data_IF_561745363862
#
_entry.id   IF_561745363862
#
_cell.length_a   1.000
_cell.length_b   1.000
_cell.length_c   1.000
_cell.angle_alpha   90.00
_cell.angle_beta   90.00
_cell.angle_gamma   90.00
#
_symmetry.space_group_name_H-M   'P 1'
#
loop_
_entity.id
_entity.type
_entity.pdbx_description
1 polymer ?
#
# COMPACT_ATOMS: atom_id res chain seq x y z
N UNK A 1 -0.41 -20.15 16.68
CA UNK A 1 -0.60 -19.19 17.82
C UNK A 1 -1.57 -18.05 17.43
N UNK A 2 -2.54 -17.69 17.39
CA UNK A 2 -2.89 -16.58 16.89
C UNK A 2 -3.38 -15.70 17.99
N UNK A 3 -3.08 -14.43 17.92
CA UNK A 3 -3.26 -13.39 18.86
C UNK A 3 -4.43 -13.22 18.29
N UNK A 4 -5.19 -13.36 18.82
CA UNK A 4 -6.94 -12.75 19.05
C UNK A 4 -6.96 -11.06 19.97
N UNK A 5 -6.48 -10.16 19.01
CA UNK A 5 -7.24 -8.86 19.81
C UNK A 5 -8.34 -8.75 20.08
N UNK A 6 -8.99 -9.89 20.70
CA UNK A 6 -10.48 -9.12 21.39
C UNK A 6 -9.94 -9.54 22.96
N UNK A 7 -8.67 -8.94 23.03
CA UNK A 7 -9.07 -8.53 24.86
C UNK A 7 -8.71 -7.33 25.06
N UNK A 8 -8.34 -6.65 23.74
CA UNK A 8 -7.97 -5.24 24.33
C UNK A 8 -9.23 -3.96 24.21
N UNK A 9 -10.40 -3.98 23.70
CA UNK A 9 -11.39 -3.37 23.31
C UNK A 9 -12.81 -4.57 23.84
N UNK A 10 -13.81 -3.72 24.66
CA UNK A 10 -14.88 -4.23 25.48
C UNK A 10 -15.65 -4.64 24.14
N UNK A 11 -16.83 -5.76 24.27
CA UNK A 11 -17.63 -5.64 23.13
C UNK A 11 -18.62 -4.32 22.78
N UNK A 12 -18.69 -3.51 23.22
CA UNK A 12 -19.33 -2.26 23.25
C UNK A 12 -18.86 -1.32 22.32
N UNK A 13 -17.95 -1.40 22.13
CA UNK A 13 -17.08 -0.45 20.99
C UNK A 13 -16.77 -1.42 19.66
N UNK A 14 -16.76 -3.20 19.85
CA UNK A 14 -16.83 -2.97 18.27
C UNK A 14 -18.23 -2.75 17.41
N UNK A 15 -18.06 -2.50 16.52
CA UNK A 15 -18.93 -2.23 15.30
C UNK A 15 -19.87 -3.45 15.41
N UNK A 16 -20.95 -3.33 16.33
CA UNK A 16 -22.11 -4.10 16.18
C UNK A 16 -22.93 -4.20 14.66
N UNK A 17 -22.96 -4.85 13.80
CA UNK A 17 -23.81 -4.41 12.43
C UNK A 17 -25.14 -4.37 12.76
N UNK A 18 -25.04 -3.38 13.01
CA UNK A 18 -26.46 -2.75 13.26
C UNK A 18 -26.69 -1.82 11.71
N UNK A 19 -27.45 -2.38 10.58
CA UNK A 19 -27.38 -1.92 9.18
C UNK A 19 -27.51 -0.63 8.93
N UNK A 20 -26.17 0.54 8.63
CA UNK A 20 -26.37 0.96 7.42
C UNK A 20 -25.10 -0.25 6.33
N UNK A 21 -25.64 -1.05 5.69
CA UNK A 21 -25.17 -1.84 4.44
C UNK A 21 -24.19 -0.34 3.72
N UNK A 22 -23.34 0.34 3.76
CA UNK A 22 -22.87 0.90 2.80
C UNK A 22 -22.66 0.03 1.55
N UNK A 23 -22.91 0.98 0.48
CA UNK A 23 -23.34 0.15 -1.09
C UNK A 23 -21.45 -0.90 -1.42
N UNK A 24 -21.88 -1.89 -1.22
CA UNK A 24 -19.71 -2.29 -2.16
C UNK A 24 -19.62 -1.13 -2.82
N UNK A 25 -18.42 -0.99 -2.53
CA UNK A 25 -18.48 0.20 -3.66
C UNK A 25 -18.43 0.77 -5.33
N UNK A 26 -19.31 1.36 -5.67
CA UNK A 26 -19.81 1.39 -6.47
C UNK A 26 -19.09 1.09 -7.86
N UNK A 27 -19.55 -0.36 -8.16
CA UNK A 27 -18.98 -1.09 -9.26
C UNK A 27 -19.00 -0.12 -10.59
N UNK A 28 -17.96 1.04 -11.11
CA UNK A 28 -18.34 1.16 -12.16
C UNK A 28 -19.38 1.03 -13.27
N UNK A 29 -20.03 0.85 -13.32
CA UNK A 29 -20.80 0.91 -14.39
C UNK A 29 -21.74 2.14 -14.64
N UNK A 30 -20.65 2.64 -15.69
CA UNK A 30 -21.08 4.27 -16.47
C UNK A 30 -19.85 4.69 -17.00
N UNK A 31 -20.17 5.02 -18.63
CA UNK A 31 -19.19 6.14 -18.69
C UNK A 31 -18.06 6.56 -18.00
N UNK A 32 -17.48 6.15 -18.26
CA UNK A 32 -16.26 6.84 -16.90
C UNK A 32 -16.39 8.04 -17.00
N UNK A 33 -16.10 9.00 -16.01
CA UNK A 33 -15.91 10.50 -16.12
C UNK A 33 -14.21 10.46 -16.36
N UNK A 34 -13.72 11.11 -17.30
CA UNK A 34 -12.54 11.80 -17.64
C UNK A 34 -11.66 12.62 -16.91
N UNK A 35 -11.05 12.55 -15.61
CA UNK A 35 -10.27 13.64 -14.80
C UNK A 35 -8.78 13.56 -15.13
N UNK A 36 -8.18 14.66 -15.05
CA UNK A 36 -6.81 14.53 -15.49
C UNK A 36 -6.42 14.58 -13.70
N UNK A 37 -5.41 13.42 -13.30
CA UNK A 37 -4.79 12.83 -12.29
C UNK A 37 -3.54 12.96 -12.68
N UNK A 38 -2.40 12.84 -11.40
CA UNK A 38 -0.94 12.83 -11.42
C UNK A 38 -0.97 11.04 -11.54
N UNK A 39 -0.03 10.47 -11.60
CA UNK A 39 -0.13 8.92 -11.71
C UNK A 39 0.17 8.84 -10.23
N UNK A 40 0.44 9.50 -9.03
CA UNK A 40 0.56 9.23 -7.66
C UNK A 40 -1.25 9.15 -7.31
N UNK A 41 -2.08 9.84 -7.82
CA UNK A 41 -3.36 10.35 -7.65
C UNK A 41 -4.37 8.91 -7.96
N UNK A 42 -3.99 8.71 -9.35
CA UNK A 42 -4.86 7.67 -10.12
C UNK A 42 -4.29 6.17 -9.11
N UNK A 43 -3.29 5.79 -8.84
CA UNK A 43 -3.01 4.66 -8.15
C UNK A 43 -3.89 4.75 -6.71
N UNK A 44 -3.77 6.08 -6.38
CA UNK A 44 -4.14 6.16 -4.90
C UNK A 44 -5.80 5.98 -5.16
N UNK A 45 -6.38 6.33 -6.15
CA UNK A 45 -7.89 6.01 -6.36
C UNK A 45 -8.13 4.74 -6.69
N UNK A 46 -7.65 3.81 -7.50
CA UNK A 46 -7.39 2.32 -7.76
C UNK A 46 -6.96 1.94 -6.03
N UNK A 47 -6.03 1.84 -5.43
CA UNK A 47 -6.45 1.39 -3.68
C UNK A 47 -7.51 1.91 -3.22
N UNK A 48 -8.33 3.29 -3.08
CA UNK A 48 -9.01 3.65 -2.92
C UNK A 48 -10.86 2.10 -3.33
N UNK A 49 -10.35 2.48 -4.34
CA UNK A 49 -11.25 0.84 -5.04
C UNK A 49 -11.51 -0.28 -4.98
N UNK A 50 -10.17 -0.88 -4.90
CA UNK A 50 -9.53 -2.32 -3.84
C UNK A 50 -10.15 -2.33 -2.33
N UNK A 51 -9.97 -1.27 -1.66
CA UNK A 51 -10.52 -1.60 -0.37
C UNK A 51 -9.87 -2.20 0.49
N UNK A 52 -8.37 -1.66 0.78
CA UNK A 52 -7.43 -2.81 1.03
C UNK A 52 -7.50 -2.59 2.81
N UNK A 53 -7.43 -3.87 3.42
CA UNK A 53 -7.55 -4.03 4.64
C UNK A 53 -6.78 -3.04 5.95
N UNK A 54 -5.53 -3.34 5.17
CA UNK A 54 -4.21 -2.45 6.09
C UNK A 54 -3.20 -2.02 5.02
N UNK A 55 -2.26 -0.75 5.41
CA UNK A 55 -1.04 -0.30 5.10
C UNK A 55 -0.44 -0.23 5.77
N UNK A 56 0.64 0.10 5.42
CA UNK A 56 1.45 0.84 6.02
C UNK A 56 2.60 1.54 5.13
N UNK A 57 2.46 2.94 5.88
CA UNK A 57 2.96 4.25 5.19
C UNK A 57 5.00 4.41 5.74
N UNK A 58 5.53 4.84 4.98
CA UNK A 58 6.58 5.61 5.54
C UNK A 58 7.00 6.85 4.52
N UNK A 59 7.31 8.00 4.85
CA UNK A 59 7.54 8.96 3.52
C UNK A 59 8.66 9.03 2.91
N UNK A 60 8.45 9.15 1.54
CA UNK A 60 10.30 8.78 1.23
C UNK A 60 9.75 9.55 -0.30
N UNK A 61 10.60 10.70 -1.24
CA UNK A 61 9.88 11.41 -2.22
C UNK A 61 10.11 10.48 -3.46
N UNK A 62 9.19 10.22 -4.74
CA UNK A 62 8.49 10.85 -5.35
C UNK A 62 6.69 10.00 -4.62
N UNK A 63 7.37 8.87 -3.89
CA UNK A 63 5.97 8.14 -3.81
C UNK A 63 4.75 9.14 -3.18
N UNK A 64 5.36 9.82 -1.92
CA UNK A 64 4.46 10.37 -0.70
C UNK A 64 3.09 10.75 -0.83
N UNK A 65 3.32 11.68 -1.84
CA UNK A 65 1.87 12.06 -2.62
C UNK A 65 0.97 10.78 -2.64
N UNK A 66 1.02 10.05 -2.93
CA UNK A 66 0.21 8.64 -2.77
C UNK A 66 -0.51 8.05 -1.61
N UNK A 67 0.64 8.34 -0.91
CA UNK A 67 0.19 7.71 0.62
C UNK A 67 -0.73 8.98 1.47
N UNK A 68 0.30 9.88 0.81
CA UNK A 68 -0.89 11.18 1.95
C UNK A 68 -2.37 11.72 0.96
N UNK A 69 -2.73 10.86 -0.39
CA UNK A 69 -4.01 11.20 -0.93
C UNK A 69 -4.62 9.76 -0.79
N UNK A 70 -4.28 8.99 -0.11
CA UNK A 70 -4.58 7.34 0.01
C UNK A 70 -5.08 8.02 1.65
N UNK A 71 -4.28 8.34 2.37
CA UNK A 71 -4.96 8.58 4.20
C UNK A 71 -5.82 9.76 4.04
N UNK A 72 -5.54 10.99 2.96
CA UNK A 72 -7.17 12.08 2.89
C UNK A 72 -8.38 11.16 2.59
N UNK A 73 -8.30 9.95 1.64
CA UNK A 73 -9.67 8.94 1.43
C UNK A 73 -10.37 8.38 3.04
N UNK A 74 -9.15 7.69 3.33
CA UNK A 74 -9.13 6.98 4.94
C UNK A 74 -9.64 8.22 6.00
N UNK A 75 -9.03 9.35 6.15
CA UNK A 75 -9.95 9.83 6.93
C UNK A 75 -10.72 10.27 6.43
N UNK A 76 -11.28 10.64 5.69
CA UNK A 76 -12.70 11.15 4.83
C UNK A 76 -14.10 9.97 5.27
N UNK A 77 -13.56 8.72 5.75
CA UNK A 77 -14.23 7.33 6.01
C UNK A 77 -14.79 7.14 4.21
N UNK A 78 -13.77 7.32 3.25
CA UNK A 78 -14.31 7.02 2.07
C UNK A 78 -13.65 5.02 1.36
N UNK A 79 -12.95 4.80 2.62
CA UNK A 79 -12.35 3.40 2.72
C UNK A 79 -12.15 3.20 3.96
N UNK A 80 -12.51 1.43 4.36
CA UNK A 80 -12.22 1.18 5.30
C UNK A 80 -10.67 0.50 6.03
N UNK A 81 -9.92 0.96 5.78
CA UNK A 81 -8.45 0.62 5.91
C UNK A 81 -7.72 1.33 6.99
N UNK A 82 -7.38 -0.18 7.71
CA UNK A 82 -6.11 0.72 8.81
C UNK A 82 -4.77 1.17 7.98
N UNK A 83 -4.94 2.37 8.92
CA UNK A 83 -3.21 3.14 8.15
C UNK A 83 -2.39 3.19 9.08
N UNK A 84 -1.47 2.46 9.02
CA UNK A 84 -0.08 2.28 10.14
C UNK A 84 1.11 3.01 10.10
N UNK A 85 1.54 4.25 10.15
CA UNK A 85 2.00 4.89 10.66
C UNK A 85 3.19 4.38 11.07
N UNK A 86 4.66 4.07 9.96
CA UNK A 86 5.77 3.04 10.62
C UNK A 86 6.98 4.21 10.97
N UNK A 87 7.91 3.66 11.08
CA UNK A 87 9.09 4.38 12.00
C UNK A 87 10.21 4.33 10.32
N UNK A 88 10.07 3.34 9.45
CA UNK A 88 10.69 2.79 8.65
C UNK A 88 10.14 1.95 7.48
N UNK A 89 10.46 1.90 6.38
CA UNK A 89 10.18 1.08 5.04
C UNK A 89 10.64 -0.16 5.56
N UNK A 90 11.42 -0.79 6.14
CA UNK A 90 11.28 -2.17 6.43
C UNK A 90 10.44 -2.96 7.81
N UNK A 91 10.02 -1.84 8.83
CA UNK A 91 8.73 -1.82 9.52
C UNK A 91 8.03 -1.84 8.38
N UNK A 92 7.28 -0.87 7.68
CA UNK A 92 6.02 -0.80 6.66
C UNK A 92 6.11 -2.10 6.12
N UNK A 93 7.12 -2.80 5.23
CA UNK A 93 7.24 -4.24 4.65
C UNK A 93 6.41 -5.04 5.94
N UNK A 94 7.17 -5.21 6.56
CA UNK A 94 7.15 -6.44 7.93
C UNK A 94 5.58 -6.22 8.24
N UNK A 95 5.16 -4.94 8.77
CA UNK A 95 3.87 -5.05 8.59
C UNK A 95 2.54 -5.83 8.11
N UNK A 96 3.05 -5.24 6.82
CA UNK A 96 2.16 -5.70 5.52
C UNK A 96 1.92 -7.12 5.46
N UNK A 97 3.40 -7.53 5.64
CA UNK A 97 3.89 -8.82 5.05
C UNK A 97 2.63 -9.54 6.48
N UNK A 98 2.95 -9.25 7.70
CA UNK A 98 2.39 -9.85 8.86
C UNK A 98 1.11 -9.88 8.59
N UNK A 99 0.35 -8.95 8.35
CA UNK A 99 -0.94 -8.61 7.71
C UNK A 99 -1.46 -9.72 6.43
N UNK A 100 -0.65 -9.50 5.40
CA UNK A 100 -1.08 -10.00 4.47
C UNK A 100 -1.38 -12.38 4.74
N UNK A 101 -0.35 -12.78 5.87
CA UNK A 101 0.13 -13.92 6.35
C UNK A 101 -1.21 -14.19 7.15
N UNK A 102 -2.03 -12.86 7.94
CA UNK A 102 -3.09 -13.32 8.62
C UNK A 102 -4.23 -13.53 7.33
N UNK A 103 -4.28 -12.85 6.13
CA UNK A 103 -5.68 -12.94 5.19
C UNK A 103 -6.02 -12.05 4.76
N UNK A 104 -5.55 -10.73 5.22
CA UNK A 104 -6.08 -9.55 4.91
C UNK A 104 -5.07 -9.14 3.17
N UNK A 105 -5.83 -8.35 2.68
CA UNK A 105 -5.35 -7.58 1.17
C UNK A 105 -5.03 -6.50 1.70
N UNK A 106 -3.81 -6.21 1.84
CA UNK A 106 -2.31 -5.80 2.21
C UNK A 106 -1.86 -4.55 0.80
N UNK A 107 -1.26 -3.29 1.09
CA UNK A 107 -0.82 -2.45 0.16
C UNK A 107 0.22 -2.11 0.56
N UNK A 108 1.21 -1.40 -0.06
CA UNK A 108 2.18 -0.30 0.54
C UNK A 108 3.14 0.33 -0.28
N UNK A 109 3.72 1.86 -0.37
CA UNK A 109 4.24 2.17 -1.42
C UNK A 109 5.66 2.52 -0.97
N UNK A 110 6.27 3.15 -1.73
CA UNK A 110 8.17 3.08 -1.77
C UNK A 110 8.85 3.99 -3.08
N UNK A 111 9.72 3.97 -2.43
CA UNK A 111 10.69 4.45 -3.36
C UNK A 111 12.30 4.38 -3.61
N UNK A 112 13.18 4.34 -4.65
CA UNK A 112 14.69 4.11 -4.14
C UNK A 112 14.94 3.35 -2.98
N UNK A 113 16.18 3.65 -2.38
CA UNK A 113 16.37 3.31 -0.64
C UNK A 113 15.43 3.02 0.22
N UNK A 114 14.89 3.49 0.09
CA UNK A 114 13.34 3.16 0.79
C UNK A 114 13.27 1.25 0.40
N UNK A 115 13.13 1.08 -1.14
CA UNK A 115 12.98 -0.26 -1.51
C UNK A 115 14.32 -1.14 -0.81
N UNK A 116 15.47 -0.37 -1.03
CA UNK A 116 16.55 -1.48 -0.58
C UNK A 116 16.52 -1.47 0.80
N UNK A 117 16.10 -0.50 1.79
CA UNK A 117 15.97 -0.89 2.68
C UNK A 117 14.84 -1.75 3.19
N UNK A 118 13.92 -2.02 2.59
CA UNK A 118 12.94 -3.35 2.95
C UNK A 118 13.19 -4.69 2.05
N UNK A 119 13.82 -4.99 1.48
CA UNK A 119 14.50 -5.77 0.89
C UNK A 119 14.53 -7.70 1.32
N UNK A 120 14.86 -7.24 2.50
CA UNK A 120 14.69 -8.31 3.40
C UNK A 120 13.76 -9.06 3.37
N UNK A 121 12.74 -8.12 4.43
CA UNK A 121 11.04 -8.48 4.31
C UNK A 121 10.88 -8.58 2.72
N UNK A 122 10.96 -8.24 1.78
CA UNK A 122 10.29 -8.22 0.61
C UNK A 122 10.67 -9.19 -0.28
N UNK A 123 11.66 -10.04 -0.05
CA UNK A 123 12.33 -11.45 -0.64
C UNK A 123 11.44 -12.67 -0.14
N UNK A 124 10.86 -12.38 1.36
CA UNK A 124 10.42 -13.19 1.85
C UNK A 124 8.64 -13.41 1.64
N UNK A 125 8.19 -11.83 1.43
CA UNK A 125 6.90 -12.03 0.30
C UNK A 125 6.69 -12.89 -0.53
N UNK A 126 7.35 -12.96 -1.60
CA UNK A 126 7.58 -13.84 -3.05
C UNK A 126 7.87 -15.35 -2.58
N UNK A 127 8.47 -15.48 -1.53
CA UNK A 127 8.85 -17.06 -1.03
C UNK A 127 7.77 -17.39 -0.17
N UNK A 128 6.72 -16.56 0.65
CA UNK A 128 5.66 -17.09 1.43
C UNK A 128 4.40 -17.23 0.44
N UNK A 129 4.47 -16.53 -1.02
CA UNK A 129 2.92 -16.70 -1.80
C UNK A 129 2.24 -15.98 -1.27
N UNK A 130 2.29 -14.63 -0.63
CA UNK A 130 1.65 -13.65 -0.26
C UNK A 130 1.05 -12.71 -1.45
N UNK A 131 0.02 -12.30 -1.17
CA UNK A 131 -0.96 -11.73 -2.39
C UNK A 131 -0.54 -10.20 -1.80
N UNK A 132 0.22 -9.90 -1.94
CA UNK A 132 -0.12 -8.12 -1.70
C UNK A 132 0.64 -6.75 -2.65
N UNK A 133 0.37 -5.97 -2.54
CA UNK A 133 0.77 -4.87 -3.76
C UNK A 133 1.69 -4.13 -2.82
N UNK A 134 2.64 -3.69 -4.05
CA UNK A 134 3.47 -2.58 -3.47
C UNK A 134 3.76 -1.56 -4.80
N UNK A 135 3.12 -0.34 -4.76
CA UNK A 135 3.66 0.94 -5.53
C UNK A 135 5.07 1.72 -5.55
N UNK A 136 5.57 0.72 -6.78
CA UNK A 136 7.01 1.94 -6.41
C UNK A 136 6.88 2.52 -7.34
N UNK A 137 7.38 4.09 -7.03
CA UNK A 137 7.46 5.08 -7.67
C UNK A 137 9.10 4.91 -7.84
N UNK A 138 9.53 4.96 -9.02
CA UNK A 138 10.81 4.59 -9.61
C UNK A 138 11.89 5.98 -9.21
N UNK A 139 12.85 5.82 -8.70
CA UNK A 139 13.95 7.21 -8.36
C UNK A 139 15.46 6.21 -8.20
N UNK A 140 16.22 7.09 -8.38
CA UNK A 140 17.77 6.77 -8.56
C UNK A 140 17.82 6.22 -7.17
N UNK A 141 18.83 5.09 -7.35
CA UNK A 141 19.73 4.45 -6.26
C UNK A 141 21.04 4.60 -6.34
N UNK A 142 21.84 5.26 -5.67
CA UNK A 142 23.28 5.38 -5.57
C UNK A 142 23.71 5.98 -4.34
N UNK A 143 25.08 6.53 -4.75
CA UNK A 143 26.21 6.60 -3.53
C UNK A 143 25.92 8.16 -3.19
N UNK A 144 25.20 8.85 -4.12
CA UNK A 144 25.00 10.48 -4.10
C UNK A 144 23.24 10.44 -4.15
N UNK A 145 22.55 11.62 -3.18
CA UNK A 145 21.23 11.65 -3.11
C UNK A 145 20.85 12.26 -4.50
N UNK A 146 19.99 11.43 -5.40
CA UNK A 146 19.34 12.17 -6.53
C UNK A 146 17.74 12.06 -6.53
N UNK A 147 16.79 12.52 -6.91
CA UNK A 147 15.59 12.35 -6.61
C UNK A 147 14.43 12.45 -7.87
N UNK A 148 15.64 12.36 -9.24
CA UNK A 148 15.06 12.25 -10.56
C UNK A 148 14.98 10.34 -10.40
N UNK A 149 13.85 10.14 -11.73
CA UNK A 149 13.97 8.65 -12.06
C UNK A 149 14.87 8.26 -12.49
N UNK A 150 14.89 6.68 -12.51
CA UNK A 150 15.28 5.68 -12.63
C UNK A 150 14.84 4.51 -12.33
N UNK A 151 15.34 3.14 -13.32
CA UNK A 151 14.84 2.14 -12.83
C UNK A 151 15.61 1.01 -11.76
N UNK A 152 16.37 1.55 -11.74
CA UNK A 152 17.82 0.87 -10.74
C UNK A 152 16.99 0.62 -9.25
N UNK A 153 16.31 1.31 -8.90
CA UNK A 153 15.32 0.45 -7.53
C UNK A 153 14.79 -1.46 -7.77
N UNK A 154 13.78 -0.93 -9.02
CA UNK A 154 13.18 -1.98 -10.01
C UNK A 154 14.05 -3.27 -10.24
N UNK A 155 15.19 -2.72 -10.62
CA UNK A 155 15.89 -3.59 -10.72
C UNK A 155 16.61 -4.46 -10.27
N UNK A 156 16.81 -3.60 -8.92
CA UNK A 156 17.34 -4.29 -7.55
C UNK A 156 17.15 -5.13 -7.12
N UNK A 157 15.15 -5.09 -7.35
CA UNK A 157 13.97 -5.69 -6.32
C UNK A 157 13.75 -7.58 -7.82
N UNK A 158 14.58 -7.22 -8.80
CA UNK A 158 14.41 -8.43 -9.60
C UNK A 158 13.99 -9.63 -9.45
N UNK A 159 15.10 -10.21 -8.18
CA UNK A 159 15.15 -11.56 -8.10
C UNK A 159 14.54 -11.87 -7.02
N UNK A 160 13.18 -10.93 -6.68
CA UNK A 160 12.55 -11.13 -5.28
C UNK A 160 11.29 -11.85 -5.37
N UNK A 161 10.88 -12.47 -6.30
CA UNK A 161 10.22 -13.41 -6.96
C UNK A 161 8.45 -12.80 -6.85
N UNK A 162 8.44 -11.29 -7.59
CA UNK A 162 7.73 -10.54 -7.61
C UNK A 162 7.12 -10.65 -9.02
N UNK A 163 5.49 -10.50 -9.53
CA UNK A 163 5.17 -9.87 -10.72
C UNK A 163 5.56 -8.24 -10.57
N UNK A 164 6.57 -7.84 -11.95
CA UNK A 164 6.51 -6.74 -11.72
C UNK A 164 6.22 -5.90 -13.22
N UNK A 165 5.41 -4.46 -13.12
CA UNK A 165 4.72 -4.19 -13.71
C UNK A 165 4.85 -3.11 -13.94
N UNK A 166 5.65 -2.10 -15.36
CA UNK A 166 5.78 -0.76 -15.79
C UNK A 166 4.39 -0.05 -15.86
N UNK A 167 4.42 1.07 -15.75
CA UNK A 167 3.35 2.06 -16.45
C UNK A 167 4.10 3.11 -16.91
N UNK A 168 4.05 3.44 -18.63
CA UNK A 168 4.84 4.44 -19.22
C UNK A 168 3.63 5.87 -19.22
N UNK A 169 2.28 5.36 -19.05
CA UNK A 169 1.25 6.64 -19.17
C UNK A 169 0.46 6.29 -18.05
N UNK A 170 -0.25 7.24 -17.39
CA UNK A 170 -1.19 7.31 -16.35
C UNK A 170 -2.30 8.11 -16.39
#
# INVERSE_FOLDING_TARGET
>A
MTVRLSHLVPETELPTGSGTGSPPPARCVGRGQTCALTGNEAVALAFKQVEPHLTAAYPITPQTDLMHKFAEYVARGEVRTELVNVESEHSAMSAVLAAAAAGCRTFTATSANGLAYMLEVYHNAGALRLPMVLSLVNRHIGGLLNMHNDHGDAMLARNAAWIQMHAETC
#
